data_IF_022611342567
#
_entry.id   IF_022611342567
#
_cell.length_a   1.000
_cell.length_b   1.000
_cell.length_c   1.000
_cell.angle_alpha   90.00
_cell.angle_beta   90.00
_cell.angle_gamma   90.00
#
_symmetry.space_group_name_H-M   'P 1'
#
loop_
_entity.id
_entity.type
_entity.pdbx_description
1 polymer ?
#
# COMPACT_ATOMS: atom_id res chain seq x y z
N UNK A 1 -29.26 6.15 19.88
CA UNK A 1 -28.68 6.01 18.94
C UNK A 1 -27.17 6.48 18.16
N UNK A 2 -26.40 6.20 17.69
CA UNK A 2 -25.09 6.06 17.32
C UNK A 2 -24.93 6.13 15.81
N UNK A 3 -25.43 7.01 15.36
CA UNK A 3 -25.07 6.80 13.58
C UNK A 3 -24.35 7.96 13.65
N UNK A 4 -23.00 7.73 13.65
CA UNK A 4 -22.06 8.39 12.92
C UNK A 4 -21.14 7.35 11.81
N UNK A 5 -21.44 6.55 10.83
CA UNK A 5 -21.12 6.00 9.90
C UNK A 5 -20.32 7.02 9.50
N UNK A 6 -18.89 7.24 10.20
CA UNK A 6 -17.99 8.02 9.84
C UNK A 6 -17.49 6.75 8.33
N UNK A 7 -17.47 7.75 7.46
CA UNK A 7 -17.79 7.11 6.02
C UNK A 7 -15.90 6.65 5.65
N UNK A 8 -15.41 5.72 6.37
CA UNK A 8 -14.18 5.46 6.07
C UNK A 8 -14.19 5.12 4.70
N UNK A 9 -13.11 5.52 3.85
CA UNK A 9 -13.02 5.66 2.75
C UNK A 9 -12.71 4.06 2.25
N UNK A 10 -13.43 3.59 1.41
CA UNK A 10 -13.74 2.08 1.47
C UNK A 10 -12.64 1.82 0.76
N UNK A 11 -11.98 2.12 0.25
CA UNK A 11 -11.06 1.37 -0.65
C UNK A 11 -9.47 1.19 0.17
N UNK A 12 -9.70 -0.33 0.75
CA UNK A 12 -8.03 -1.01 1.30
C UNK A 12 -6.92 -0.29 0.30
N UNK A 13 -6.32 0.77 0.90
CA UNK A 13 -5.38 1.15 0.35
C UNK A 13 -3.98 1.48 1.32
N UNK A 14 -2.94 0.73 0.91
CA UNK A 14 -1.65 0.50 1.69
C UNK A 14 -0.38 1.21 1.46
N UNK A 15 -0.27 1.74 2.79
CA UNK A 15 1.26 3.25 2.80
C UNK A 15 2.02 2.27 3.66
N UNK A 16 3.40 2.10 2.52
CA UNK A 16 4.54 1.43 3.18
C UNK A 16 5.61 2.62 3.08
N UNK A 17 6.28 3.36 4.86
CA UNK A 17 7.16 3.72 4.24
C UNK A 17 8.31 3.59 4.13
N UNK A 18 9.29 4.07 3.49
CA UNK A 18 10.45 3.35 3.58
C UNK A 18 11.65 4.48 3.93
N UNK A 19 11.99 4.34 4.80
CA UNK A 19 12.68 5.49 6.05
C UNK A 19 14.04 5.99 4.70
N UNK A 20 14.60 4.87 5.04
CA UNK A 20 16.41 4.91 4.28
C UNK A 20 16.29 5.93 2.65
N UNK A 21 15.22 5.68 2.32
CA UNK A 21 15.01 7.07 1.21
C UNK A 21 14.19 7.82 1.26
N UNK A 22 13.55 8.42 2.05
CA UNK A 22 12.51 9.38 2.76
C UNK A 22 11.53 9.37 1.51
N UNK A 23 10.76 7.90 1.39
CA UNK A 23 9.51 7.80 0.45
C UNK A 23 8.98 6.59 1.18
N UNK A 24 7.81 6.56 0.09
CA UNK A 24 6.63 5.19 0.40
C UNK A 24 6.61 4.64 -0.70
N UNK A 25 6.13 3.32 -0.76
CA UNK A 25 5.33 2.73 -1.64
C UNK A 25 4.16 2.82 -0.63
N UNK A 26 3.13 2.41 -2.19
CA UNK A 26 1.46 1.95 -2.12
C UNK A 26 0.96 1.51 -3.16
N UNK A 27 -0.60 0.64 -2.66
CA UNK A 27 -0.86 -0.14 -3.50
C UNK A 27 -2.21 -0.42 -3.33
N UNK A 28 -2.94 -0.81 -3.53
CA UNK A 28 -4.35 -1.10 -3.48
C UNK A 28 -4.55 -2.62 -3.46
N UNK A 29 -5.15 -3.54 -2.75
CA UNK A 29 -5.97 -4.62 -2.82
C UNK A 29 -7.32 -4.50 -3.71
N UNK A 30 -7.22 -5.13 -4.96
CA UNK A 30 -8.95 -5.57 -4.91
C UNK A 30 -9.40 -6.65 -4.52
N UNK A 31 -10.81 -6.92 -3.52
CA UNK A 31 -11.03 -7.74 -2.95
C UNK A 31 -12.88 -7.61 -3.18
N UNK A 32 -13.73 -8.82 -2.83
CA UNK A 32 -15.33 -8.88 -3.05
C UNK A 32 -15.86 -7.53 -2.09
N UNK A 33 -16.42 -7.10 -2.09
CA UNK A 33 -17.46 -6.48 -1.18
C UNK A 33 -18.07 -6.80 0.09
N UNK A 34 -17.48 -6.45 1.15
CA UNK A 34 -17.88 -7.16 2.32
C UNK A 34 -16.66 -8.06 2.95
N UNK A 35 -15.46 -7.89 2.48
CA UNK A 35 -14.35 -8.33 3.44
C UNK A 35 -13.79 -7.25 3.72
N UNK A 36 -13.76 -7.62 5.15
CA UNK A 36 -12.39 -6.86 5.70
C UNK A 36 -10.73 -7.51 5.69
N UNK A 37 -10.02 -6.20 5.28
CA UNK A 37 -9.15 -6.88 5.27
C UNK A 37 -7.92 -5.94 6.24
N UNK A 38 -7.44 -7.11 6.91
CA UNK A 38 -6.27 -6.37 7.92
C UNK A 38 -4.96 -6.90 7.15
N UNK A 39 -4.50 -6.07 6.98
CA UNK A 39 -2.86 -6.72 6.80
C UNK A 39 -2.42 -7.13 8.21
N UNK A 40 -1.98 -8.00 8.06
CA UNK A 40 -1.30 -7.93 9.25
C UNK A 40 -0.03 -7.44 9.42
N UNK A 41 0.04 -6.03 10.27
CA UNK A 41 1.18 -5.82 10.73
C UNK A 41 2.50 -6.44 10.89
N UNK A 42 3.63 -6.36 9.98
CA UNK A 42 4.80 -6.97 9.49
C UNK A 42 5.79 -7.70 10.83
N UNK A 43 5.10 -8.10 11.94
CA UNK A 43 5.52 -8.15 13.29
C UNK A 43 5.74 -9.58 12.98
N UNK A 44 4.98 -10.35 12.39
CA UNK A 44 5.13 -12.22 12.06
C UNK A 44 5.76 -12.49 10.38
N UNK A 45 5.59 -11.87 9.60
CA UNK A 45 6.33 -12.33 8.41
C UNK A 45 7.48 -11.74 8.28
N UNK A 46 8.00 -10.62 8.63
CA UNK A 46 9.38 -10.26 8.73
C UNK A 46 9.66 -9.42 7.50
N UNK A 47 8.95 -9.67 6.60
CA UNK A 47 8.97 -9.35 5.11
C UNK A 47 9.42 -8.29 4.87
N UNK A 48 9.48 -6.91 5.61
CA UNK A 48 9.69 -5.42 5.71
C UNK A 48 10.64 -5.47 6.81
N UNK A 49 10.80 -5.98 7.98
CA UNK A 49 11.89 -6.22 8.90
C UNK A 49 13.35 -5.90 8.92
N UNK A 50 13.62 -6.04 7.35
CA UNK A 50 15.06 -5.45 6.70
C UNK A 50 15.14 -4.52 6.18
N UNK A 51 14.00 -3.74 6.05
CA UNK A 51 13.79 -2.64 5.33
C UNK A 51 13.29 -3.08 3.93
N UNK A 52 12.91 -1.90 2.71
CA UNK A 52 12.53 -2.44 1.40
C UNK A 52 13.82 -1.56 0.95
N UNK A 53 14.73 -2.46 0.09
CA UNK A 53 15.90 -1.82 -0.85
C UNK A 53 15.16 -1.46 -2.65
N UNK A 54 14.75 -0.39 -3.14
CA UNK A 54 15.09 -0.07 -4.86
C UNK A 54 15.31 0.42 -5.02
N UNK A 55 15.15 0.45 -6.85
CA UNK A 55 15.58 1.42 -7.25
C UNK A 55 14.97 2.26 -8.69
N UNK A 56 14.87 3.72 -8.56
CA UNK A 56 13.60 3.96 -9.40
C UNK A 56 14.48 4.36 -10.85
N UNK A 57 14.28 4.16 -12.41
CA UNK A 57 14.59 4.49 -13.56
C UNK A 57 13.27 4.24 -14.59
N UNK A 58 13.98 5.36 -15.33
CA UNK A 58 12.94 5.01 -17.00
C UNK A 58 12.00 5.59 -16.84
N UNK A 59 12.13 7.45 -15.72
CA UNK A 59 10.87 7.74 -15.50
C UNK A 59 10.35 8.77 -16.86
N UNK A 60 8.71 8.48 -17.07
CA UNK A 60 8.19 8.55 -18.25
C UNK A 60 7.14 9.67 -17.77
N UNK A 61 7.09 10.65 -18.28
CA UNK A 61 5.90 11.43 -18.29
C UNK A 61 4.72 11.10 -18.55
N UNK A 62 3.83 11.10 -17.87
CA UNK A 62 2.31 11.00 -18.47
C UNK A 62 1.79 12.44 -18.79
N UNK A 63 0.71 12.26 -19.30
CA UNK A 63 -0.32 13.22 -19.69
C UNK A 63 -1.17 14.12 -18.57
N UNK A 64 -0.29 13.47 -16.91
CA UNK A 64 -0.42 14.02 -15.73
C UNK A 64 0.98 14.24 -15.07
N UNK A 65 1.38 15.50 -14.87
CA UNK A 65 2.96 15.67 -14.19
C UNK A 65 2.62 15.19 -13.05
N UNK A 66 1.79 14.96 -12.37
CA UNK A 66 1.73 15.01 -10.93
C UNK A 66 1.64 13.19 -11.37
N UNK A 67 1.70 12.46 -11.71
CA UNK A 67 1.54 10.80 -11.92
C UNK A 67 2.60 10.31 -13.30
N UNK A 68 4.28 10.50 -13.08
CA UNK A 68 4.49 10.04 -13.96
C UNK A 68 4.86 8.31 -13.50
N UNK A 69 5.22 7.39 -14.58
CA UNK A 69 5.02 6.29 -14.49
C UNK A 69 7.11 6.18 -14.53
N UNK A 70 7.23 4.86 -14.11
CA UNK A 70 8.81 4.66 -14.19
C UNK A 70 8.62 3.15 -13.96
N UNK A 71 10.31 2.81 -13.83
CA UNK A 71 10.62 1.38 -13.51
C UNK A 71 11.39 1.29 -12.42
N UNK A 72 10.51 0.35 -11.32
CA UNK A 72 11.53 0.04 -10.01
C UNK A 72 12.24 -1.43 -10.06
N UNK A 73 13.01 -1.29 -9.62
CA UNK A 73 13.46 -2.65 -8.90
C UNK A 73 13.93 -2.91 -8.16
N UNK A 74 13.10 -3.96 -7.65
CA UNK A 74 12.92 -4.46 -6.71
C UNK A 74 13.40 -5.71 -6.04
N UNK A 75 14.29 -6.19 -5.25
CA UNK A 75 14.87 -7.55 -5.16
C UNK A 75 15.43 -7.80 -6.57
N UNK A 76 14.86 -8.98 -7.14
CA UNK A 76 15.58 -9.27 -8.49
C UNK A 76 14.61 -9.19 -9.27
N UNK A 77 13.77 -8.25 -9.48
CA UNK A 77 12.23 -7.97 -10.26
C UNK A 77 12.17 -6.04 -10.43
N UNK A 78 11.34 -6.31 -12.08
CA UNK A 78 11.18 -4.98 -12.60
C UNK A 78 9.99 -4.93 -12.41
N UNK A 79 9.61 -3.53 -12.05
CA UNK A 79 7.79 -3.26 -11.18
C UNK A 79 7.86 -2.03 -12.62
N UNK A 80 7.02 -2.00 -13.23
CA UNK A 80 5.92 -0.52 -13.69
C UNK A 80 5.74 0.32 -12.22
N UNK A 81 5.83 1.15 -11.84
CA UNK A 81 5.28 1.94 -10.74
C UNK A 81 5.04 3.23 -11.14
N UNK A 82 4.08 4.02 -11.00
CA UNK A 82 2.96 5.30 -10.85
C UNK A 82 3.58 6.58 -9.97
N UNK A 83 3.90 7.83 -9.65
CA UNK A 83 3.93 8.31 -8.82
C UNK A 83 2.75 8.66 -8.66
N UNK A 84 2.26 8.86 -7.30
CA UNK A 84 1.17 9.58 -6.94
C UNK A 84 0.51 9.56 -5.10
N UNK A 85 -0.17 9.60 -4.60
CA UNK A 85 0.32 9.60 -3.27
C UNK A 85 -1.86 9.43 -2.51
N UNK A 86 -1.14 8.21 -1.43
CA UNK A 86 -2.25 7.97 -0.99
C UNK A 86 -3.10 8.05 0.48
N UNK A 87 -3.46 8.35 1.03
CA UNK A 87 -3.69 8.52 2.26
C UNK A 87 -3.14 7.68 3.42
N UNK A 88 -2.89 8.02 4.64
CA UNK A 88 -2.18 7.57 5.84
C UNK A 88 -3.16 7.31 6.90
N UNK A 89 -3.84 6.80 7.65
CA UNK A 89 -4.58 6.78 8.43
C UNK A 89 -4.05 6.53 9.77
N UNK A 90 -2.76 5.69 10.06
CA UNK A 90 -2.37 5.22 10.76
C UNK A 90 -2.03 6.17 11.98
N UNK A 91 -1.35 7.52 11.84
CA UNK A 91 -1.09 8.60 12.45
C UNK A 91 -2.53 9.28 12.48
N UNK A 92 -3.43 9.55 11.87
CA UNK A 92 -4.71 10.09 12.55
C UNK A 92 -5.88 9.54 11.52
N UNK A 93 -6.80 8.79 12.37
CA UNK A 93 -7.66 8.39 11.87
C UNK A 93 -8.94 9.04 11.39
N UNK A 94 -9.06 9.98 11.73
CA UNK A 94 -10.16 11.11 11.38
C UNK A 94 -9.86 11.49 9.89
N UNK A 95 -8.57 12.42 9.66
CA UNK A 95 -8.45 13.31 8.51
C UNK A 95 -7.88 12.02 7.43
N UNK A 96 -6.52 11.36 8.28
CA UNK A 96 -5.64 10.62 7.31
C UNK A 96 -4.70 11.65 6.79
N UNK A 97 -3.27 10.92 6.29
CA UNK A 97 -2.16 11.95 5.95
C UNK A 97 -2.32 11.41 4.38
N UNK A 98 -2.03 12.91 4.10
CA UNK A 98 -1.82 12.52 2.21
C UNK A 98 -0.49 12.13 2.34
N UNK A 99 -0.29 11.00 1.40
CA UNK A 99 1.46 10.83 2.00
C UNK A 99 1.88 10.63 0.26
N UNK A 100 2.92 11.14 -0.34
CA UNK A 100 3.60 10.69 -1.68
C UNK A 100 3.95 9.37 -1.93
N UNK A 101 3.92 8.82 -2.71
CA UNK A 101 4.33 7.58 -3.15
C UNK A 101 4.81 7.13 -4.15
N UNK A 102 5.18 5.64 -4.34
CA UNK A 102 5.39 5.00 -6.23
C UNK A 102 4.23 4.19 -5.33
N UNK A 103 2.80 3.78 -6.52
CA UNK A 103 2.18 2.90 -6.45
C UNK A 103 2.16 1.91 -7.07
N UNK A 104 2.23 0.79 -6.57
CA UNK A 104 2.63 -0.81 -7.28
C UNK A 104 0.91 -1.45 -7.77
N UNK A 105 1.33 -1.59 -8.95
CA UNK A 105 0.30 -2.11 -9.82
C UNK A 105 -0.08 -3.49 -9.25
N UNK A 106 -1.37 -4.54 -9.52
CA UNK A 106 -1.78 -5.59 -9.80
C UNK A 106 -1.33 -5.96 -7.93
N UNK A 107 -2.12 -5.34 -7.04
CA UNK A 107 -2.41 -6.16 -6.05
C UNK A 107 -0.95 -6.19 -4.85
N UNK A 108 0.30 -5.49 -4.96
CA UNK A 108 1.62 -5.44 -4.86
C UNK A 108 2.08 -6.57 -5.48
N UNK A 109 2.02 -7.11 -6.65
CA UNK A 109 2.57 -8.49 -7.32
C UNK A 109 4.01 -7.98 -7.88
N UNK A 110 5.01 -8.80 -7.14
CA UNK A 110 6.15 -8.97 -7.04
C UNK A 110 6.81 -7.59 -6.35
N UNK A 111 6.58 -7.13 -5.18
CA UNK A 111 6.78 -6.44 -4.05
C UNK A 111 6.76 -7.03 -3.16
N UNK A 112 6.01 -7.98 -2.57
CA UNK A 112 5.82 -9.03 -1.72
C UNK A 112 5.69 -10.16 -2.20
N UNK A 113 5.61 -10.90 -1.40
CA UNK A 113 6.18 -12.80 -1.96
C UNK A 113 5.39 -13.12 -1.55
N UNK A 114 4.67 -14.56 -2.30
CA UNK A 114 3.80 -15.12 -3.00
C UNK A 114 2.69 -13.83 -2.84
N UNK A 115 1.30 -14.32 -2.79
CA UNK A 115 -0.13 -13.28 -3.01
C UNK A 115 -0.49 -12.52 -2.26
N UNK A 116 -1.14 -11.52 -2.52
CA UNK A 116 -1.94 -10.46 -1.42
C UNK A 116 -2.43 -11.11 -0.55
N UNK A 117 -3.31 -12.18 -0.76
CA UNK A 117 -3.95 -13.57 -0.18
C UNK A 117 -3.31 -14.38 1.13
N UNK A 118 -1.66 -14.06 1.10
CA UNK A 118 -1.04 -14.41 2.11
C UNK A 118 -0.86 -13.85 3.17
N UNK A 119 -1.30 -12.52 3.09
CA UNK A 119 -1.16 -11.61 4.18
C UNK A 119 -2.51 -10.69 4.51
N UNK A 120 -3.72 -11.51 3.69
CA UNK A 120 -4.91 -11.01 4.44
C UNK A 120 -5.56 -11.79 5.40
N UNK A 121 -5.95 -11.23 6.82
CA UNK A 121 -6.33 -12.43 7.91
C UNK A 121 -7.78 -11.73 7.40
N UNK A 122 -8.69 -13.04 7.36
CA UNK A 122 -10.00 -12.58 7.53
C UNK A 122 -10.74 -13.49 8.89
N UNK A 123 -10.83 -11.93 9.58
CA UNK A 123 -11.48 -12.08 10.63
C UNK A 123 -10.70 -11.90 11.83
N UNK A 124 -10.11 -10.89 12.61
CA UNK A 124 -9.99 -10.57 14.32
C UNK A 124 -11.39 -10.15 14.94
N UNK A 125 -12.91 -10.07 14.31
CA UNK A 125 -13.47 -9.17 15.25
C UNK A 125 -14.82 -10.05 15.34
N UNK A 126 -14.41 -11.21 15.43
CA UNK A 126 -15.85 -12.12 15.88
C UNK A 126 -15.64 -11.23 17.74
N UNK A 127 -16.39 -10.27 17.65
CA UNK A 127 -16.65 -9.96 19.21
C UNK A 127 -18.33 -10.88 19.22
N UNK A 128 -18.36 -12.13 19.80
CA UNK A 128 -19.63 -12.51 20.64
C UNK A 128 -20.28 -11.18 21.76
#
# INVERSE_FOLDING_TARGET
ECNSVLTVDSDPHFVISVPSKNDALCFNIQEEPGVVLNLVEDLELGQFFHGIDYEISNIHETKNPDKPDATMKVKNKLLTVTRGSQKDYKSDYRNGKKVPCWFVHSNAEGLIDGTHKDYIVSDIFYID
#
